data_IF_396227092368
#
_entry.id   IF_396227092368
#
_cell.length_a   1.000
_cell.length_b   1.000
_cell.length_c   1.000
_cell.angle_alpha   90.00
_cell.angle_beta   90.00
_cell.angle_gamma   90.00
#
_symmetry.space_group_name_H-M   'P 1'
#
loop_
_entity.id
_entity.type
_entity.pdbx_description
1 polymer ?
#
# COMPACT_ATOMS: atom_id res chain seq x y z
N UNK A 1 -28.90 13.19 -1.47
CA UNK A 1 -28.45 11.78 -0.23
C UNK A 1 -27.07 11.60 -1.34
N UNK A 2 -26.33 11.94 -0.59
CA UNK A 2 -24.66 12.07 -1.02
C UNK A 2 -24.03 10.57 -1.06
N UNK A 3 -24.18 9.77 -1.23
CA UNK A 3 -23.30 8.37 -1.18
C UNK A 3 -21.82 8.67 -1.43
N UNK A 4 -21.22 8.33 -0.23
CA UNK A 4 -19.72 8.46 -0.34
C UNK A 4 -18.88 7.25 -1.67
N UNK A 5 -17.82 7.53 -2.21
CA UNK A 5 -17.15 6.57 -2.99
C UNK A 5 -16.89 5.32 -2.00
N UNK A 6 -17.09 4.44 -2.66
CA UNK A 6 -16.86 3.04 -2.01
C UNK A 6 -15.30 3.11 -2.26
N UNK A 7 -14.60 2.92 -1.10
CA UNK A 7 -12.82 3.00 -0.84
C UNK A 7 -12.96 1.73 -1.50
N UNK A 8 -11.03 1.41 -1.50
CA UNK A 8 -10.53 0.24 -2.10
C UNK A 8 -10.66 -1.02 -0.64
N UNK A 9 -10.76 -2.31 -1.30
CA UNK A 9 -11.13 -2.84 -0.15
C UNK A 9 -11.14 -4.14 -0.72
N UNK A 10 -10.07 -5.04 -0.38
CA UNK A 10 -9.61 -6.40 -0.75
C UNK A 10 -9.56 -7.33 0.15
N UNK A 11 -10.28 -8.30 0.06
CA UNK A 11 -10.68 -9.26 1.00
C UNK A 11 -9.56 -10.91 0.27
N UNK A 12 -9.02 -11.72 0.35
CA UNK A 12 -8.33 -12.55 0.38
C UNK A 12 -8.10 -13.78 1.54
N UNK A 13 -8.18 -14.81 1.26
CA UNK A 13 -7.58 -15.95 1.86
C UNK A 13 -6.28 -16.48 1.20
N UNK A 14 -5.39 -16.51 1.81
CA UNK A 14 -3.92 -17.36 1.35
C UNK A 14 -3.98 -18.80 2.07
N UNK A 15 -3.32 -19.55 1.70
CA UNK A 15 -2.92 -20.99 2.07
C UNK A 15 -2.03 -20.86 2.19
N UNK A 16 -1.60 -19.61 3.83
CA UNK A 16 0.21 -19.84 4.02
C UNK A 16 0.01 -19.17 5.96
N UNK A 17 0.81 -19.77 6.21
CA UNK A 17 0.51 -19.01 7.92
C UNK A 17 0.59 -17.62 8.06
N UNK A 18 -0.57 -16.95 9.06
CA UNK A 18 0.09 -15.85 9.31
C UNK A 18 1.13 -15.15 9.42
N UNK A 19 2.30 -15.20 9.86
CA UNK A 19 3.40 -15.10 9.70
C UNK A 19 4.16 -14.41 8.77
N UNK A 20 3.80 -15.55 7.55
CA UNK A 20 3.87 -15.38 6.14
C UNK A 20 3.60 -14.24 5.27
N UNK A 21 2.22 -14.17 5.60
CA UNK A 21 1.29 -12.98 5.41
C UNK A 21 1.64 -11.52 6.30
N UNK A 22 1.81 -11.85 7.09
CA UNK A 22 2.47 -10.72 8.06
C UNK A 22 3.63 -10.02 7.58
N UNK A 23 4.64 -10.38 7.54
CA UNK A 23 5.91 -10.61 6.87
C UNK A 23 6.08 -9.71 5.14
N UNK A 24 5.37 -10.02 4.23
CA UNK A 24 4.82 -9.59 2.95
C UNK A 24 4.43 -8.21 3.43
N UNK A 25 3.84 -7.33 4.53
CA UNK A 25 3.67 -6.28 4.70
C UNK A 25 4.26 -5.60 5.57
N UNK A 26 5.23 -6.06 6.49
CA UNK A 26 5.53 -5.91 7.40
C UNK A 26 6.96 -5.48 7.32
N UNK A 27 8.04 -6.15 6.36
CA UNK A 27 9.77 -6.29 6.19
C UNK A 27 9.35 -5.36 4.78
N UNK A 28 10.80 -4.80 4.63
CA UNK A 28 10.44 -4.65 3.59
C UNK A 28 11.19 -5.34 2.52
N UNK A 29 11.82 -5.46 2.30
CA UNK A 29 11.59 -7.13 1.25
C UNK A 29 10.69 -7.86 0.61
N UNK A 30 10.34 -8.05 1.90
CA UNK A 30 8.21 -8.68 1.55
C UNK A 30 7.58 -7.68 1.05
N UNK A 31 7.58 -6.20 1.34
CA UNK A 31 6.51 -5.17 0.59
C UNK A 31 7.05 -5.00 -0.85
N UNK A 32 8.40 -5.10 -0.83
CA UNK A 32 9.02 -4.53 -2.44
C UNK A 32 9.07 -5.92 -3.35
N UNK A 33 8.78 -6.76 -3.05
CA UNK A 33 8.49 -8.26 -3.68
C UNK A 33 7.28 -8.24 -4.63
N UNK A 34 6.41 -7.23 -4.39
CA UNK A 34 5.03 -7.83 -4.83
C UNK A 34 4.05 -5.77 -5.13
N UNK A 35 4.78 -4.92 -3.99
CA UNK A 35 3.63 -3.48 -4.56
C UNK A 35 3.27 -3.04 -5.87
N UNK A 36 2.61 -2.47 -6.32
CA UNK A 36 2.34 -1.70 -7.50
C UNK A 36 1.59 -2.77 -8.32
N UNK A 37 1.15 -2.22 -9.26
CA UNK A 37 0.40 -2.87 -10.60
C UNK A 37 1.70 -3.50 -11.48
N UNK A 38 1.19 -4.67 -12.48
CA UNK A 38 1.66 -5.50 -12.84
C UNK A 38 3.16 -4.79 -13.60
N UNK A 39 4.25 -4.90 -13.69
CA UNK A 39 5.82 -4.42 -14.36
C UNK A 39 6.52 -3.40 -13.59
N UNK A 40 5.47 -3.36 -12.18
CA UNK A 40 6.11 -2.11 -11.27
C UNK A 40 7.40 -2.91 -10.42
N UNK A 41 8.61 -2.35 -10.55
CA UNK A 41 9.87 -2.73 -9.45
C UNK A 41 9.51 -1.62 -8.49
N UNK A 42 10.16 -1.57 -6.92
CA UNK A 42 10.53 -1.19 -6.09
C UNK A 42 12.01 -0.73 -5.87
N UNK A 43 12.48 0.28 -6.35
CA UNK A 43 13.93 0.25 -5.74
C UNK A 43 14.60 0.74 -4.60
N UNK A 44 13.44 1.16 -3.89
CA UNK A 44 13.61 1.75 -2.71
C UNK A 44 12.40 1.53 -1.83
N UNK A 45 12.54 1.48 -0.46
CA UNK A 45 11.65 0.44 -0.08
C UNK A 45 12.17 0.72 1.49
N UNK A 46 12.11 1.63 1.96
CA UNK A 46 12.63 2.21 3.59
C UNK A 46 11.31 2.23 4.67
N UNK A 47 11.56 1.26 5.20
CA UNK A 47 10.16 0.99 6.52
C UNK A 47 10.89 1.38 7.45
N UNK A 48 9.96 2.03 8.59
CA UNK A 48 10.56 1.44 9.99
C UNK A 48 9.33 1.23 10.96
N UNK A 49 8.84 0.19 10.77
CA UNK A 49 7.41 -0.50 11.06
C UNK A 49 7.54 -0.36 12.86
N UNK A 50 7.11 0.43 13.35
CA UNK A 50 6.79 1.01 14.49
C UNK A 50 5.72 1.93 14.46
N UNK A 51 5.04 2.06 15.43
CA UNK A 51 3.87 3.21 15.60
C UNK A 51 5.06 4.71 15.54
N UNK A 52 4.51 5.22 14.80
CA UNK A 52 5.45 6.64 14.18
C UNK A 52 6.56 6.30 13.65
N UNK A 53 6.80 5.69 12.78
CA UNK A 53 7.96 4.98 12.24
C UNK A 53 7.78 6.12 10.78
N UNK A 54 8.01 6.04 10.04
CA UNK A 54 8.40 6.45 8.87
C UNK A 54 8.07 5.28 7.72
N UNK A 55 7.95 6.05 6.59
CA UNK A 55 8.04 4.99 5.32
C UNK A 55 8.25 5.79 3.91
N UNK A 56 9.27 5.56 3.36
CA UNK A 56 9.31 6.26 1.70
C UNK A 56 9.46 4.84 0.38
N UNK A 57 8.82 5.00 0.10
CA UNK A 57 8.69 3.68 -1.10
C UNK A 57 8.63 4.43 -2.81
N UNK A 58 9.95 3.59 -3.58
CA UNK A 58 9.86 4.03 -4.83
C UNK A 58 9.20 3.18 -5.87
N UNK A 59 8.43 3.75 -6.45
CA UNK A 59 7.85 2.82 -7.31
C UNK A 59 8.06 3.19 -8.75
N UNK A 60 8.86 2.19 -9.22
CA UNK A 60 8.86 2.64 -10.64
C UNK A 60 8.56 1.77 -11.96
N UNK A 61 8.02 2.03 -12.82
CA UNK A 61 7.46 2.07 -13.61
C UNK A 61 8.20 2.16 -15.30
N UNK A 62 7.82 1.33 -15.85
CA UNK A 62 8.66 1.14 -17.27
C UNK A 62 7.22 1.63 -18.44
N UNK A 63 8.13 2.76 -19.39
CA UNK A 63 6.91 3.52 -20.00
C UNK A 63 7.71 3.70 -21.60
N UNK A 64 6.80 3.73 -22.69
CA UNK A 64 7.60 3.96 -24.02
C UNK A 64 8.37 5.32 -23.96
N UNK A 65 7.81 6.34 -23.32
CA UNK A 65 9.02 7.27 -22.99
C UNK A 65 10.34 7.33 -21.87
N UNK A 66 10.59 6.46 -21.04
CA UNK A 66 11.51 6.11 -20.36
C UNK A 66 10.62 5.61 -18.77
N UNK A 67 11.68 5.54 -17.76
CA UNK A 67 11.20 4.69 -16.98
C UNK A 67 10.58 6.25 -15.85
N UNK A 68 9.19 5.51 -15.26
CA UNK A 68 8.88 6.73 -14.27
C UNK A 68 9.23 6.68 -12.97
N UNK A 69 9.34 7.18 -11.79
CA UNK A 69 9.35 6.96 -10.50
C UNK A 69 8.50 7.98 -9.79
N UNK A 70 7.33 6.80 -8.77
CA UNK A 70 6.45 7.45 -7.95
C UNK A 70 7.21 7.74 -6.94
N UNK A 71 7.25 8.67 -5.94
CA UNK A 71 7.58 8.31 -4.52
C UNK A 71 6.44 8.70 -3.80
N UNK A 72 6.04 7.46 -2.66
CA UNK A 72 5.28 7.53 -1.58
C UNK A 72 5.35 8.07 -0.36
N UNK A 73 5.09 8.69 1.16
CA UNK A 73 5.62 8.69 2.15
C UNK A 73 4.49 8.35 2.87
N UNK A 74 4.49 8.37 4.05
CA UNK A 74 3.53 8.13 5.02
C UNK A 74 4.67 7.85 6.57
N UNK A 75 3.84 7.24 7.63
CA UNK A 75 4.41 6.81 8.71
C UNK A 75 3.27 5.65 9.53
N UNK A 76 3.87 4.97 10.11
CA UNK A 76 2.46 3.64 10.89
C UNK A 76 1.88 4.53 11.83
N UNK A 77 0.41 4.18 11.79
CA UNK A 77 -0.17 4.34 12.98
C UNK A 77 -0.38 3.14 14.18
N UNK A 78 -0.63 2.33 13.76
CA UNK A 78 -0.95 1.16 14.41
C UNK A 78 0.03 -0.14 14.17
N UNK A 79 0.88 -0.63 14.57
CA UNK A 79 1.37 -1.78 14.38
C UNK A 79 0.75 -2.92 15.40
N UNK A 80 0.37 -3.82 15.66
CA UNK A 80 0.06 -4.87 16.41
C UNK A 80 0.24 -6.38 15.63
N UNK A 81 1.08 -6.83 15.74
CA UNK A 81 2.09 -7.98 14.74
C UNK A 81 0.71 -9.22 14.99
N UNK A 82 0.91 -9.69 13.65
CA UNK A 82 0.27 -10.74 13.06
C UNK A 82 -1.18 -10.49 12.90
N UNK A 83 -2.03 -9.23 13.68
CA UNK A 83 -3.12 -9.23 13.30
C UNK A 83 -3.97 -7.70 13.10
N UNK A 84 -3.05 -6.57 12.87
CA UNK A 84 -3.21 -5.57 12.06
C UNK A 84 -1.90 -4.29 11.83
N UNK A 85 -1.90 -4.10 11.11
CA UNK A 85 -0.90 -2.89 10.36
C UNK A 85 -2.15 -1.68 9.69
N UNK A 86 -1.74 -0.66 10.23
CA UNK A 86 -2.19 0.32 9.75
C UNK A 86 -1.14 1.98 9.38
N UNK A 87 -1.57 2.51 8.20
CA UNK A 87 -0.15 2.98 7.70
C UNK A 87 -0.59 4.42 6.93
N UNK A 88 -0.22 5.64 6.92
CA UNK A 88 -0.91 6.68 6.10
C UNK A 88 -0.07 6.54 4.72
N UNK A 89 -0.46 7.15 3.61
CA UNK A 89 0.21 7.14 2.32
C UNK A 89 -0.37 8.15 1.84
N UNK A 90 0.61 8.81 1.05
CA UNK A 90 0.63 9.93 0.10
C UNK A 90 1.68 10.16 -1.01
N UNK A 91 1.53 10.88 -1.84
CA UNK A 91 2.57 11.08 -2.85
C UNK A 91 3.43 12.05 -2.48
N UNK A 92 4.31 12.03 -2.60
CA UNK A 92 5.95 12.60 -2.16
C UNK A 92 6.85 13.06 -3.41
N UNK A 93 7.86 13.11 -2.65
CA UNK A 93 9.09 13.16 -3.84
C UNK A 93 10.83 12.32 -3.27
N UNK A 94 11.53 12.31 -3.78
CA UNK A 94 12.59 11.37 -2.90
C UNK A 94 12.96 11.28 -1.95
N UNK A 95 13.01 12.96 -1.07
CA UNK A 95 13.12 13.10 -0.23
C UNK A 95 11.83 12.89 1.12
N UNK A 96 11.16 12.46 0.65
CA UNK A 96 9.66 12.27 1.26
C UNK A 96 8.79 13.63 1.97
N UNK A 97 9.19 14.36 0.90
CA UNK A 97 8.30 15.80 0.85
C UNK A 97 7.15 15.72 0.24
N UNK A 98 5.95 16.04 1.20
CA UNK A 98 4.21 15.67 0.34
C UNK A 98 4.57 16.60 -0.77
N UNK A 99 4.37 15.89 -1.90
CA UNK A 99 3.54 16.45 -2.98
C UNK A 99 2.24 17.50 -2.46
N UNK A 100 2.65 18.93 -2.91
CA UNK A 100 1.41 19.58 -2.58
C UNK A 100 -0.09 19.31 -3.75
N UNK A 101 -0.62 19.18 -3.15
CA UNK A 101 -2.04 19.37 -3.48
C UNK A 101 -2.09 20.36 -4.92
N UNK A 102 -2.05 21.89 -5.07
CA UNK A 102 -2.00 22.29 -6.46
C UNK A 102 -1.46 21.31 -8.18
N UNK A 103 -0.05 20.63 -7.48
CA UNK A 103 0.38 19.23 -8.33
C UNK A 103 -0.17 18.45 -8.92
N UNK A 104 -1.31 18.29 -7.93
CA UNK A 104 -2.34 16.97 -8.43
C UNK A 104 -3.57 17.96 -8.81
N UNK A 105 -3.75 18.82 -9.08
CA UNK A 105 -5.01 19.60 -9.84
C UNK A 105 -6.31 19.92 -8.44
N UNK A 106 -5.60 19.86 -7.22
CA UNK A 106 -6.58 19.86 -5.97
C UNK A 106 -6.52 21.31 -5.88
N UNK A 107 -7.55 21.74 -5.14
CA UNK A 107 -6.79 22.90 -4.40
C UNK A 107 -6.61 23.04 -3.44
N UNK A 108 -5.84 24.42 -3.03
CA UNK A 108 -4.59 24.24 -2.02
C UNK A 108 -5.20 24.16 -0.43
N UNK A 109 -4.51 23.57 0.42
CA UNK A 109 -4.91 23.00 1.51
C UNK A 109 -5.99 21.96 1.83
N UNK A 110 -6.32 20.88 0.48
CA UNK A 110 -6.51 19.81 0.31
C UNK A 110 -5.68 18.86 1.11
N UNK A 111 -6.65 18.12 2.21
CA UNK A 111 -5.43 16.81 2.88
C UNK A 111 -4.93 16.01 1.90
N UNK A 112 -3.78 15.21 1.52
CA UNK A 112 -3.53 14.21 0.41
C UNK A 112 -3.49 13.26 0.99
N UNK A 113 -3.51 12.96 2.45
CA UNK A 113 -3.17 11.63 3.27
C UNK A 113 -4.32 10.93 3.22
N UNK A 114 -3.93 9.24 2.80
CA UNK A 114 -4.83 8.45 2.79
C UNK A 114 -4.08 7.78 3.94
N UNK A 115 -5.01 6.56 4.01
CA UNK A 115 -4.43 5.52 5.33
C UNK A 115 -4.87 3.34 4.56
N UNK A 116 -3.71 3.25 4.49
CA UNK A 116 -3.95 1.70 4.47
C UNK A 116 -4.54 0.78 5.78
N UNK A 117 -5.20 0.09 5.73
CA UNK A 117 -5.26 -0.60 6.92
C UNK A 117 -5.15 -2.31 6.66
N UNK A 118 -4.93 -3.05 6.78
CA UNK A 118 -4.53 -4.29 6.54
C UNK A 118 -4.95 -5.32 8.29
N UNK A 119 -5.59 -5.95 8.18
CA UNK A 119 -6.43 -6.70 9.28
C UNK A 119 -5.92 -8.74 8.65
N UNK A 120 -5.68 -9.10 9.63
CA UNK A 120 -5.59 -10.26 9.40
C UNK A 120 -6.30 -11.55 10.54
N UNK A 121 -6.77 -12.49 9.91
CA UNK A 121 -6.90 -13.32 10.82
C UNK A 121 -6.95 -14.87 10.46
N UNK A 122 -6.10 -15.31 11.70
CA UNK A 122 -5.67 -16.55 11.50
C UNK A 122 -6.37 -18.31 11.92
N UNK A 123 -6.13 -18.39 10.65
CA UNK A 123 -7.45 -19.83 10.30
C UNK A 123 -7.06 -21.16 10.39
N UNK A 124 -5.97 -21.19 11.22
CA UNK A 124 -5.26 -22.41 11.77
C UNK A 124 -4.46 -22.74 10.35
N UNK A 125 -2.97 -22.28 9.95
CA UNK A 125 -2.61 -22.80 8.73
C UNK A 125 -2.99 -22.10 7.55
N UNK A 126 -3.80 -21.36 7.79
CA UNK A 126 -4.53 -20.29 6.16
C UNK A 126 -4.62 -18.83 6.83
N UNK A 127 -4.54 -17.67 5.72
CA UNK A 127 -4.67 -16.68 6.98
C UNK A 127 -5.74 -15.79 5.99
N UNK A 128 -6.84 -14.74 6.66
CA UNK A 128 -7.50 -14.20 5.89
C UNK A 128 -6.83 -12.66 5.97
N UNK A 129 -6.98 -12.51 4.69
CA UNK A 129 -6.70 -10.49 4.92
C UNK A 129 -7.28 -9.81 4.57
N UNK A 130 -7.83 -8.82 5.23
CA UNK A 130 -8.31 -7.80 4.52
C UNK A 130 -8.17 -6.58 4.03
N UNK A 131 -7.70 -6.04 3.44
CA UNK A 131 -6.90 -4.32 3.09
C UNK A 131 -8.04 -3.31 2.89
N UNK A 132 -7.81 -2.26 3.46
CA UNK A 132 -8.48 -1.51 2.61
C UNK A 132 -7.70 0.02 3.22
N UNK A 133 -7.98 0.62 1.40
CA UNK A 133 -7.06 1.74 1.42
C UNK A 133 -8.00 3.19 1.31
N UNK A 134 -8.64 3.40 2.87
CA UNK A 134 -9.07 4.78 3.01
C UNK A 134 -8.88 6.38 2.11
N UNK A 135 -9.51 6.63 1.32
CA UNK A 135 -8.84 7.84 0.03
C UNK A 135 -8.82 7.52 -1.39
N UNK A 136 -8.60 6.30 -1.40
CA UNK A 136 -8.55 5.69 -2.44
C UNK A 136 -10.04 4.99 -2.98
N UNK A 137 -11.06 5.38 -4.07
CA UNK A 137 -12.01 4.91 -4.19
C UNK A 137 -11.63 3.47 -5.43
N UNK A 138 -12.72 2.49 -4.93
CA UNK A 138 -12.40 1.10 -5.57
C UNK A 138 -12.66 1.34 -7.32
N UNK A 139 -13.61 2.60 -7.81
CA UNK A 139 -13.76 1.69 -9.15
C UNK A 139 -12.12 2.99 -9.55
N UNK A 140 -11.42 3.03 -9.08
CA UNK A 140 -10.36 3.90 -9.42
C UNK A 140 -8.87 3.28 -10.42
N UNK A 141 -8.24 4.27 -10.87
CA UNK A 141 -6.91 3.28 -11.12
C UNK A 141 -6.05 2.72 -10.06
N UNK A 142 -5.92 3.71 -9.11
CA UNK A 142 -5.44 3.62 -7.60
C UNK A 142 -5.88 1.84 -7.68
N UNK A 143 -7.25 1.43 -7.09
CA UNK A 143 -8.25 0.54 -7.26
C UNK A 143 -7.65 -0.73 -8.06
N UNK A 144 -7.09 -0.02 -9.27
CA UNK A 144 -7.02 -1.53 -10.06
C UNK A 144 -5.54 -1.67 -10.11
N UNK A 145 -5.19 -1.15 -9.41
CA UNK A 145 -3.37 -0.92 -9.26
C UNK A 145 -3.38 -1.83 -8.08
N UNK A 146 -3.97 -1.79 -6.78
CA UNK A 146 -4.04 -2.90 -5.83
C UNK A 146 -4.48 -3.88 -6.11
N UNK A 147 -5.57 -4.54 -6.91
CA UNK A 147 -5.99 -5.53 -7.61
C UNK A 147 -4.84 -6.51 -7.92
N UNK A 148 -3.89 -5.58 -9.20
CA UNK A 148 -2.66 -6.42 -9.46
C UNK A 148 -1.87 -6.33 -8.45
N UNK A 149 -1.52 -5.69 -7.62
CA UNK A 149 -1.00 -5.89 -6.21
C UNK A 149 -0.99 -7.02 -5.51
N UNK A 150 -1.85 -7.12 -5.15
CA UNK A 150 -2.76 -8.34 -3.96
C UNK A 150 -2.38 -9.51 -4.92
N UNK A 151 -2.87 -9.53 -6.25
CA UNK A 151 -2.23 -11.24 -7.21
C UNK A 151 -0.91 -11.45 -7.37
N UNK A 152 -0.66 -10.44 -6.90
CA UNK A 152 1.48 -10.46 -7.15
C UNK A 152 1.17 -11.02 -5.79
N UNK A 153 0.73 -10.24 -4.94
CA UNK A 153 1.48 -10.99 -3.42
C UNK A 153 1.00 -12.17 -3.10
N UNK A 154 -0.51 -12.70 -3.31
CA UNK A 154 -0.71 -14.21 -3.65
C UNK A 154 0.24 -14.80 -4.03
N UNK A 155 0.75 -14.34 -5.68
CA UNK A 155 2.10 -15.15 -6.34
C UNK A 155 3.12 -15.40 -5.08
N UNK A 156 3.94 -14.52 -4.44
CA UNK A 156 4.67 -14.67 -3.78
C UNK A 156 4.68 -15.68 -2.62
N UNK A 157 3.77 -15.81 -2.03
CA UNK A 157 3.93 -16.71 -0.80
C UNK A 157 3.38 -18.17 -1.35
N UNK A 158 2.74 -18.44 -2.56
CA UNK A 158 1.98 -19.50 -3.21
C UNK A 158 3.02 -20.57 -3.07
#
# INVERSE_FOLDING_TARGET
MSEQPAWVAIERTYDAPIETVWNMWAQADGFASWYGPQGASIPTCNMDVQVGGSRLICMEMKTPNGDMQMWFTGEFVEVTPMTKLVYTDMMSDENGNPTPPEAMGMPDGTDMTTQVIVDLVDLDGSTKMTMTHVGVPADSPGGNGWEMAIDKLGAAIA
#
